data_IF_668790377583
#
_entry.id   IF_668790377583
#
_cell.length_a   1.000
_cell.length_b   1.000
_cell.length_c   1.000
_cell.angle_alpha   90.00
_cell.angle_beta   90.00
_cell.angle_gamma   90.00
#
_symmetry.space_group_name_H-M   'P 1'
#
loop_
_entity.id
_entity.type
_entity.pdbx_description
1 polymer ?
#
# COMPACT_ATOMS: atom_id res chain seq x y z
N UNK A 1 -19.73 17.11 -6.77
CA UNK A 1 -19.56 17.10 -5.08
C UNK A 1 -18.06 17.27 -4.67
N UNK A 2 -17.98 18.69 -4.34
CA UNK A 2 -15.99 18.60 -3.60
C UNK A 2 -16.43 17.72 -2.48
N UNK A 3 -15.70 16.48 -2.47
CA UNK A 3 -16.00 15.80 -1.01
C UNK A 3 -14.76 17.05 -0.24
N UNK A 4 -15.62 17.13 1.37
CA UNK A 4 -14.55 18.20 2.42
C UNK A 4 -13.12 17.41 2.37
N UNK A 5 -12.58 18.24 2.52
CA UNK A 5 -11.18 17.98 2.87
C UNK A 5 -10.80 17.10 4.13
N UNK A 6 -11.94 17.29 5.12
CA UNK A 6 -11.68 16.87 6.36
C UNK A 6 -12.19 15.39 6.16
N UNK A 7 -13.14 14.95 5.47
CA UNK A 7 -13.57 13.79 5.15
C UNK A 7 -12.61 12.97 4.60
N UNK A 8 -12.31 13.14 3.55
CA UNK A 8 -11.03 12.94 2.11
C UNK A 8 -9.68 12.30 3.34
N UNK A 9 -9.11 13.30 4.30
CA UNK A 9 -8.38 13.33 5.18
C UNK A 9 -8.76 11.69 6.44
N UNK A 10 -9.53 12.20 6.96
CA UNK A 10 -10.38 11.24 7.86
C UNK A 10 -10.41 9.78 7.09
N UNK A 11 -10.63 9.21 6.13
CA UNK A 11 -11.04 7.97 5.08
C UNK A 11 -10.03 7.90 4.72
N UNK A 12 -8.84 8.62 4.16
CA UNK A 12 -7.44 8.25 3.83
C UNK A 12 -6.23 7.83 4.69
N UNK A 13 -6.58 8.57 5.98
CA UNK A 13 -6.05 8.24 6.67
C UNK A 13 -6.23 6.72 7.45
N UNK A 14 -7.35 6.66 8.28
CA UNK A 14 -8.27 5.20 8.32
C UNK A 14 -7.91 3.94 7.73
N UNK A 15 -8.02 4.19 6.61
CA UNK A 15 -7.78 3.54 5.63
C UNK A 15 -6.62 2.90 5.18
N UNK A 16 -5.56 3.79 5.26
CA UNK A 16 -4.10 3.79 5.12
C UNK A 16 -3.53 3.10 6.75
N UNK A 17 -4.21 3.44 7.53
CA UNK A 17 -3.80 2.78 9.32
C UNK A 17 -4.55 1.42 9.10
N UNK A 18 -5.26 1.30 8.90
CA UNK A 18 -5.90 -0.35 9.11
C UNK A 18 -5.39 -1.12 7.63
N UNK A 19 -4.78 -0.55 6.38
CA UNK A 19 -4.05 -1.31 5.73
C UNK A 19 -2.83 -1.54 6.33
N UNK A 20 -1.99 -0.79 6.56
CA UNK A 20 -0.85 -1.48 7.25
C UNK A 20 -0.37 -2.67 8.47
N UNK A 21 -1.99 -2.05 9.26
CA UNK A 21 -2.30 -2.67 10.50
C UNK A 21 -2.37 -4.18 9.70
N UNK A 22 -2.86 -4.51 8.38
CA UNK A 22 -3.25 -5.96 8.03
C UNK A 22 -1.85 -6.56 7.08
N UNK A 23 -1.35 -5.73 6.97
CA UNK A 23 -0.02 -6.42 6.11
C UNK A 23 1.14 -6.40 7.28
N UNK A 24 1.45 -5.89 8.10
CA UNK A 24 2.46 -5.81 9.36
C UNK A 24 2.12 -6.85 10.47
N UNK A 25 0.69 -6.82 11.12
CA UNK A 25 0.13 -7.43 11.81
C UNK A 25 -0.01 -9.08 11.22
N UNK A 26 -0.42 -9.23 10.34
CA UNK A 26 -0.41 -10.56 9.78
C UNK A 26 0.87 -10.95 9.09
N UNK A 27 1.75 -10.52 8.46
CA UNK A 27 3.60 -10.48 8.80
C UNK A 27 3.68 -10.84 9.85
N UNK A 28 3.71 -10.11 11.34
CA UNK A 28 4.36 -10.44 12.29
C UNK A 28 3.66 -12.11 12.77
N UNK A 29 2.27 -12.18 12.93
CA UNK A 29 1.73 -12.84 13.28
C UNK A 29 1.86 -14.36 12.23
N UNK A 30 2.38 -14.32 11.30
CA UNK A 30 2.58 -15.36 10.40
C UNK A 30 4.14 -15.91 10.52
N UNK A 31 5.05 -15.07 11.01
CA UNK A 31 6.33 -15.02 11.60
C UNK A 31 6.49 -15.72 12.94
N UNK A 32 5.36 -15.34 13.99
CA UNK A 32 5.46 -15.96 15.19
C UNK A 32 4.69 -17.38 14.89
N UNK A 33 4.05 -18.42 13.60
CA UNK A 33 3.42 -19.56 13.63
C UNK A 33 4.57 -20.45 13.01
N UNK A 34 4.93 -19.71 11.96
CA UNK A 34 5.85 -20.82 11.30
C UNK A 34 7.40 -20.32 11.17
N UNK A 35 8.39 -21.24 10.38
CA UNK A 35 9.45 -20.48 9.94
C UNK A 35 9.89 -20.56 8.27
N UNK A 36 8.28 -21.25 7.71
CA UNK A 36 8.55 -21.73 6.59
C UNK A 36 8.15 -20.25 5.92
N UNK A 37 8.78 -19.16 5.43
CA UNK A 37 8.45 -18.34 4.66
C UNK A 37 7.49 -18.36 3.10
N UNK A 38 7.51 -19.70 3.11
CA UNK A 38 6.31 -19.73 1.96
C UNK A 38 5.51 -19.51 2.33
N UNK A 39 4.46 -20.03 3.35
CA UNK A 39 3.47 -19.82 4.53
C UNK A 39 3.11 -18.72 5.22
N UNK A 40 4.51 -17.80 5.58
CA UNK A 40 4.46 -16.62 6.01
C UNK A 40 3.85 -15.70 4.76
N UNK A 41 4.61 -15.92 3.34
CA UNK A 41 4.37 -14.81 2.35
C UNK A 41 2.70 -15.33 1.97
N UNK A 42 2.26 -16.59 1.92
CA UNK A 42 0.88 -16.80 1.68
C UNK A 42 -0.15 -16.47 2.82
N UNK A 43 0.12 -16.39 3.95
CA UNK A 43 -0.77 -16.10 5.14
C UNK A 43 -0.84 -14.26 5.13
N UNK A 44 0.16 -13.95 4.64
CA UNK A 44 0.39 -12.22 4.66
C UNK A 44 -0.60 -12.16 3.26
N UNK A 45 -0.28 -12.20 2.05
CA UNK A 45 -0.95 -12.27 1.12
C UNK A 45 -2.34 -12.29 0.87
N UNK A 46 -2.92 -13.52 1.80
CA UNK A 46 -4.55 -13.76 1.94
C UNK A 46 -5.06 -12.37 3.06
N UNK A 47 -4.25 -12.28 3.86
CA UNK A 47 -4.66 -11.30 4.76
C UNK A 47 -4.78 -9.71 3.85
N UNK A 48 -3.94 -9.73 3.83
CA UNK A 48 -4.07 -8.14 2.59
C UNK A 48 -5.11 -7.85 1.15
N UNK A 49 -4.98 -9.36 0.89
CA UNK A 49 -5.72 -9.10 -0.42
C UNK A 49 -7.44 -8.34 0.18
N UNK A 50 -7.57 -9.71 1.66
CA UNK A 50 -8.88 -9.57 1.67
C UNK A 50 -9.23 -8.65 2.62
N UNK A 51 -8.41 -7.91 3.27
CA UNK A 51 -8.31 -6.55 4.07
C UNK A 51 -8.50 -5.30 3.11
N UNK A 52 -7.33 -5.44 2.06
CA UNK A 52 -7.71 -4.33 1.11
C UNK A 52 -8.98 -4.15 0.24
N UNK A 53 -9.25 -5.47 -0.04
CA UNK A 53 -10.86 -5.76 -0.39
C UNK A 53 -12.20 -4.63 -0.11
N UNK A 54 -12.04 -5.18 1.28
CA UNK A 54 -12.96 -4.52 2.38
C UNK A 54 -12.87 -3.29 2.59
N UNK A 55 -11.33 -3.01 2.71
CA UNK A 55 -10.85 -1.11 2.88
C UNK A 55 -11.71 -0.64 1.57
N UNK A 56 -11.28 -1.08 0.52
CA UNK A 56 -11.87 -0.12 -0.53
C UNK A 56 -13.36 0.20 -0.77
N UNK A 57 -13.95 -1.04 -0.51
CA UNK A 57 -15.18 -0.89 -0.76
C UNK A 57 -16.13 -0.25 0.55
N UNK A 58 -15.53 0.12 1.78
CA UNK A 58 -15.82 1.05 2.69
C UNK A 58 -15.60 2.19 2.61
N UNK A 59 -14.35 2.61 2.58
CA UNK A 59 -13.96 4.17 1.79
C UNK A 59 -14.03 4.18 0.78
N UNK A 60 -14.62 4.16 -0.67
CA UNK A 60 -14.83 4.27 -1.88
C UNK A 60 -15.68 5.38 -2.01
N UNK A 61 -16.86 5.59 -1.32
CA UNK A 61 -17.72 6.50 -1.15
C UNK A 61 -17.52 7.57 -0.07
N UNK A 62 -16.65 7.23 0.18
CA UNK A 62 -15.88 8.61 1.62
C UNK A 62 -15.00 9.15 1.03
N UNK A 63 -13.72 8.40 0.68
CA UNK A 63 -12.72 9.68 0.14
C UNK A 63 -12.28 8.87 -1.38
N UNK A 64 -12.69 8.08 -1.63
CA UNK A 64 -12.14 7.35 -2.57
C UNK A 64 -11.38 6.12 -2.78
N UNK A 65 -11.03 5.82 -1.76
CA UNK A 65 -10.37 4.80 -1.04
C UNK A 65 -8.81 4.73 -2.18
N UNK A 66 -8.00 5.88 -1.98
CA UNK A 66 -6.71 5.83 -2.36
C UNK A 66 -5.77 4.90 -1.83
N UNK A 67 -5.80 5.18 -0.91
CA UNK A 67 -4.63 4.60 0.21
C UNK A 67 -3.43 4.34 0.04
N UNK A 68 -2.92 5.15 -1.37
CA UNK A 68 -1.93 5.37 -1.99
C UNK A 68 -1.19 6.50 -2.45
N UNK A 69 -0.34 7.03 -2.53
CA UNK A 69 0.03 8.22 -3.30
C UNK A 69 0.07 7.92 -4.75
N UNK A 70 0.37 7.05 -5.57
CA UNK A 70 0.40 7.08 -6.84
C UNK A 70 -0.76 6.80 -7.13
N UNK A 71 -1.71 5.86 -6.62
CA UNK A 71 -2.72 5.98 -6.94
C UNK A 71 -3.73 7.87 -6.83
N UNK A 72 -3.10 8.41 -6.18
CA UNK A 72 -3.61 9.77 -5.31
C UNK A 72 -3.07 10.76 -6.81
N UNK A 73 -1.87 10.37 -6.95
CA UNK A 73 -1.03 11.18 -8.61
C UNK A 73 -2.08 10.71 -9.82
N UNK A 74 -1.82 9.66 -10.39
CA UNK A 74 -2.56 8.94 -11.37
C UNK A 74 -4.10 9.37 -11.79
N UNK A 75 -4.72 9.35 -10.64
CA UNK A 75 -5.69 9.75 -10.47
C UNK A 75 -5.96 11.75 -10.55
N UNK A 76 -4.87 12.77 -10.18
CA UNK A 76 -4.62 13.91 -10.28
C UNK A 76 -4.53 13.65 -11.86
N UNK A 77 -3.35 13.61 -12.42
CA UNK A 77 -3.22 13.62 -13.62
C UNK A 77 -4.21 13.11 -14.92
N UNK A 78 -4.77 12.14 -14.51
CA UNK A 78 -6.78 11.95 -15.13
C UNK A 78 -7.68 12.42 -14.66
N UNK A 79 -7.73 13.85 -14.13
CA UNK A 79 -8.21 15.19 -14.00
C UNK A 79 -9.31 14.50 -12.94
N UNK A 80 -9.49 13.13 -12.14
CA UNK A 80 -10.41 12.80 -11.65
C UNK A 80 -10.41 13.92 -10.09
N UNK A 81 -9.55 14.07 -9.31
CA UNK A 81 -8.87 14.84 -8.47
C UNK A 81 -8.87 16.10 -8.76
N UNK A 82 -8.93 17.11 -8.10
CA UNK A 82 -8.33 18.59 -7.50
C UNK A 82 -7.19 18.56 -7.46
N UNK A 83 -6.42 19.68 -7.56
CA UNK A 83 -4.89 20.09 -7.27
C UNK A 83 -4.67 20.15 -5.24
N UNK A 84 -6.15 21.07 -5.21
CA UNK A 84 -6.17 21.35 -3.65
C UNK A 84 -6.39 20.67 -2.93
N UNK A 85 -6.63 19.13 -2.84
CA UNK A 85 -6.80 18.14 -2.55
C UNK A 85 -5.68 16.86 -2.33
N UNK A 86 -4.89 17.47 -3.30
CA UNK A 86 -3.82 16.38 -3.13
C UNK A 86 -2.85 16.09 -2.41
N UNK A 87 -2.46 17.24 -1.76
CA UNK A 87 -1.64 17.32 -0.57
C UNK A 87 -2.71 16.97 0.80
N UNK A 88 -3.79 16.79 0.37
CA UNK A 88 -5.06 16.35 1.61
C UNK A 88 -4.33 14.45 1.23
N UNK A 89 -5.27 14.13 0.69
CA UNK A 89 -4.27 12.70 0.46
C UNK A 89 -3.39 12.41 0.75
N UNK A 90 -2.19 12.93 0.27
CA UNK A 90 -1.08 12.13 0.79
C UNK A 90 -0.56 12.46 1.81
N UNK A 91 -0.52 13.64 2.36
CA UNK A 91 -0.49 13.67 4.11
C UNK A 91 -1.31 12.51 5.10
N UNK A 92 -2.04 12.10 4.78
CA UNK A 92 -3.43 11.40 4.99
C UNK A 92 -2.92 9.95 4.87
N UNK A 93 -2.46 9.83 4.30
CA UNK A 93 -2.06 8.20 3.87
C UNK A 93 -0.59 8.33 4.36
N UNK A 94 0.36 8.88 4.31
CA UNK A 94 1.47 8.93 5.42
C UNK A 94 1.01 8.71 6.96
N UNK A 95 0.52 9.41 7.35
CA UNK A 95 0.53 9.82 8.41
C UNK A 95 -0.74 8.51 9.05
N UNK A 96 -1.37 8.38 8.00
CA UNK A 96 -2.22 6.68 8.89
C UNK A 96 -1.18 5.62 8.34
N UNK A 97 -0.22 5.10 7.50
CA UNK A 97 0.44 3.92 7.19
C UNK A 97 1.36 4.36 8.68
N UNK A 98 1.91 5.34 8.74
CA UNK A 98 2.49 5.41 10.15
C UNK A 98 2.44 5.20 11.45
N UNK A 99 0.87 5.44 11.60
CA UNK A 99 -0.13 5.14 12.73
C UNK A 99 0.10 4.23 12.79
N UNK A 100 -0.70 3.45 11.79
CA UNK A 100 -0.92 1.89 11.31
C UNK A 100 0.18 1.05 11.29
N UNK A 101 1.22 0.94 11.51
CA UNK A 101 2.87 0.59 11.86
C UNK A 101 2.81 0.29 12.94
N UNK A 102 3.05 1.51 13.99
CA UNK A 102 2.99 1.46 15.47
C UNK A 102 2.36 1.05 16.16
N UNK A 103 1.10 0.76 15.67
CA UNK A 103 -0.45 -0.10 16.35
C UNK A 103 0.11 -1.14 16.14
N UNK A 104 0.18 -1.73 14.93
CA UNK A 104 0.49 -3.31 14.28
C UNK A 104 1.94 -3.79 15.84
N UNK A 105 2.92 -3.29 16.04
CA UNK A 105 4.09 -3.33 16.72
C UNK A 105 3.84 -3.83 17.61
N UNK A 106 2.30 -2.73 18.84
CA UNK A 106 2.34 -2.57 19.70
C UNK A 106 1.29 -4.20 20.31
N UNK A 107 0.90 -4.88 19.37
CA UNK A 107 -0.45 -5.41 19.29
C UNK A 107 0.45 -6.93 19.52
N UNK A 108 1.95 -7.10 19.13
CA UNK A 108 2.75 -7.97 18.96
C UNK A 108 3.68 -7.76 20.30
N UNK A 109 3.47 -6.89 20.56
CA UNK A 109 4.99 -6.62 21.86
C UNK A 109 5.91 -6.43 21.67
N UNK A 110 5.89 -5.64 20.49
CA UNK A 110 7.32 -4.85 19.16
C UNK A 110 7.17 -3.96 19.87
N UNK A 111 8.77 -3.40 19.46
CA UNK A 111 9.28 -1.67 20.16
C UNK A 111 7.96 -1.10 19.24
N UNK A 112 7.55 0.23 20.19
CA UNK A 112 6.59 1.36 19.18
C UNK A 112 7.00 1.86 17.61
N UNK A 113 8.45 1.77 17.70
CA UNK A 113 9.55 2.41 16.25
C UNK A 113 10.50 0.89 16.57
N UNK A 114 10.73 0.18 15.59
CA UNK A 114 11.70 -0.47 15.18
C UNK A 114 12.08 -0.46 14.06
N UNK A 115 13.20 -0.05 13.99
CA UNK A 115 14.21 0.21 12.65
C UNK A 115 14.30 -1.20 11.79
N UNK A 116 13.97 -1.34 10.67
CA UNK A 116 14.14 -2.58 10.03
C UNK A 116 15.39 -2.41 9.56
N UNK A 117 16.08 -4.10 9.96
CA UNK A 117 17.35 -4.63 8.71
C UNK A 117 17.23 -4.90 7.45
N UNK A 118 16.37 -5.12 7.10
CA UNK A 118 15.92 -6.35 6.38
C UNK A 118 16.21 -5.11 4.91
N UNK A 119 17.25 -5.79 4.24
CA UNK A 119 17.81 -5.17 3.22
C UNK A 119 16.55 -5.81 1.93
N UNK A 120 15.88 -4.94 1.25
CA UNK A 120 14.91 -4.82 -0.41
C UNK A 120 15.61 -3.97 -1.14
N UNK A 121 16.60 -4.40 -1.88
CA UNK A 121 17.59 -3.35 -2.75
C UNK A 121 18.09 -4.70 -4.60
N UNK A 122 18.08 -3.65 -5.49
CA UNK A 122 19.03 -4.39 -6.71
C UNK A 122 17.63 -4.29 -7.64
N UNK A 123 18.33 -4.31 -8.95
CA UNK A 123 17.38 -3.80 -10.15
C UNK A 123 16.38 -4.71 -10.76
N UNK A 124 16.60 -5.89 -9.68
CA UNK A 124 15.52 -7.00 -9.73
C UNK A 124 14.11 -6.16 -9.58
N UNK A 125 14.26 -6.04 -7.95
CA UNK A 125 13.26 -5.22 -7.02
C UNK A 125 12.76 -3.68 -7.87
N UNK A 126 13.95 -3.23 -8.10
CA UNK A 126 13.40 -2.26 -8.67
C UNK A 126 12.84 -1.64 -10.20
N UNK A 127 12.74 -3.28 -11.12
CA UNK A 127 12.01 -3.34 -12.19
C UNK A 127 10.67 -3.95 -11.58
N UNK A 128 10.44 -4.70 -10.73
CA UNK A 128 9.44 -5.44 -10.09
C UNK A 128 8.60 -4.16 -9.47
N UNK A 129 8.84 -3.55 -9.18
CA UNK A 129 7.91 -2.08 -8.38
C UNK A 129 7.81 -1.20 -9.59
N UNK A 130 8.14 -0.95 -11.05
CA UNK A 130 7.36 -0.25 -11.99
C UNK A 130 6.57 -0.97 -12.65
N UNK A 131 6.92 -2.44 -12.86
CA UNK A 131 5.50 -3.32 -13.47
C UNK A 131 4.36 -3.63 -12.48
N UNK A 132 5.18 -3.82 -11.14
CA UNK A 132 3.51 -4.03 -10.10
C UNK A 132 2.79 -2.36 -10.07
N UNK A 133 3.48 -1.36 -10.12
CA UNK A 133 2.95 -0.31 -9.83
C UNK A 133 1.82 0.29 -10.94
N UNK A 134 2.80 0.38 -12.03
CA UNK A 134 2.00 0.14 -13.60
C UNK A 134 0.59 -0.88 -13.68
N UNK A 135 0.92 -1.98 -12.96
CA UNK A 135 -0.56 -3.13 -13.41
C UNK A 135 -1.22 -2.70 -12.41
N UNK A 136 -0.95 -2.42 -11.13
CA UNK A 136 -1.90 -1.74 -10.31
C UNK A 136 -2.68 -0.74 -10.89
N UNK A 137 -2.53 0.76 -11.15
CA UNK A 137 -2.89 2.06 -11.65
C UNK A 137 -3.50 1.35 -13.27
N UNK A 138 -3.25 0.43 -13.79
CA UNK A 138 -3.98 -0.10 -14.96
C UNK A 138 -5.08 -0.85 -14.94
N UNK A 139 -4.75 -1.82 -13.52
CA UNK A 139 -6.47 -2.66 -13.44
C UNK A 139 -6.84 -1.36 -12.77
N UNK A 140 -6.66 -0.39 -11.49
CA UNK A 140 -7.52 0.57 -11.28
C UNK A 140 -8.46 1.41 -12.22
N UNK A 141 -7.65 1.58 -13.58
CA UNK A 141 -8.21 2.60 -14.51
C UNK A 141 -9.25 1.69 -15.78
N UNK A 142 -8.93 0.43 -15.68
CA UNK A 142 -9.48 -0.59 -16.06
C UNK A 142 -10.67 -0.96 -16.15
N UNK A 143 -11.19 -0.98 -14.58
CA UNK A 143 -12.39 -1.38 -13.87
C UNK A 143 -13.13 -0.28 -13.48
N UNK A 144 -12.44 0.80 -13.11
CA UNK A 144 -13.19 1.80 -12.15
C UNK A 144 -14.66 2.24 -12.90
N UNK A 145 -14.97 1.72 -13.89
CA UNK A 145 -16.03 2.26 -14.82
C UNK A 145 -17.36 0.76 -14.51
N UNK A 146 -16.42 -0.08 -14.26
CA UNK A 146 -17.58 -1.46 -13.84
C UNK A 146 -18.12 -1.38 -12.38
N UNK A 147 -17.66 -0.18 -11.69
CA UNK A 147 -18.09 -0.12 -10.57
C UNK A 147 -17.28 -0.54 -9.26
N UNK A 148 -17.61 0.25 -7.80
CA UNK A 148 -16.58 0.02 -6.42
C UNK A 148 -16.30 -1.61 -6.40
N UNK A 149 -17.56 -2.35 -6.51
CA UNK A 149 -16.83 -3.77 -5.78
C UNK A 149 -16.23 -4.65 -7.32
N UNK A 150 -16.25 -4.39 -8.41
CA UNK A 150 -15.30 -4.54 -9.38
C UNK A 150 -14.06 -4.20 -9.37
N UNK A 151 -13.74 -3.11 -9.28
CA UNK A 151 -12.54 -2.49 -8.68
C UNK A 151 -11.71 -3.14 -7.77
N UNK A 152 -12.79 -3.20 -6.24
CA UNK A 152 -12.36 -3.27 -4.95
C UNK A 152 -11.33 -5.03 -5.57
N UNK A 153 -11.92 -5.76 -6.26
CA UNK A 153 -12.02 -7.20 -6.53
C UNK A 153 -10.53 -7.00 -7.43
N UNK A 154 -10.90 -6.36 -8.22
CA UNK A 154 -9.77 -6.31 -9.17
C UNK A 154 -8.01 -6.26 -8.72
N UNK A 155 -8.51 -5.05 -7.95
CA UNK A 155 -6.83 -4.71 -6.95
C UNK A 155 -6.79 -5.49 -6.28
N UNK A 156 -7.72 -5.86 -5.14
CA UNK A 156 -7.39 -7.12 -4.15
C UNK A 156 -6.61 -7.99 -4.82
N UNK A 157 -6.90 -8.80 -5.94
CA UNK A 157 -6.75 -9.66 -6.38
C UNK A 157 -4.87 -9.78 -7.02
N UNK A 158 -5.13 -8.49 -8.09
CA UNK A 158 -3.68 -7.94 -8.18
C UNK A 158 -2.98 -8.13 -7.47
N UNK A 159 -3.14 -7.07 -6.16
CA UNK A 159 -1.85 -6.78 -5.31
C UNK A 159 -1.76 -8.45 -4.38
N UNK A 160 -2.85 -9.24 -4.39
CA UNK A 160 -2.46 -10.45 -3.93
C UNK A 160 -1.54 -11.43 -4.70
N UNK A 161 -1.74 -11.19 -6.05
CA UNK A 161 -0.87 -11.70 -7.38
C UNK A 161 0.23 -11.36 -7.17
N UNK A 162 0.35 -9.78 -7.03
CA UNK A 162 1.88 -9.41 -7.30
C UNK A 162 2.57 -9.94 -6.16
N UNK A 163 2.19 -10.27 -4.78
CA UNK A 163 3.40 -10.77 -3.71
C UNK A 163 3.69 -12.17 -4.16
N UNK A 164 3.64 -12.77 -5.62
CA UNK A 164 4.08 -13.99 -5.85
C UNK A 164 4.74 -13.41 -7.02
N UNK A 165 4.20 -12.69 -7.70
CA UNK A 165 5.05 -12.32 -9.70
C UNK A 165 5.80 -11.43 -9.19
N UNK A 166 6.75 -11.28 -8.18
CA UNK A 166 7.14 -9.67 -8.46
C UNK A 166 8.20 -10.36 -7.12
N UNK A 167 9.79 -10.01 -7.47
CA UNK A 167 10.69 -10.15 -6.50
C UNK A 167 11.11 -9.35 -5.13
N UNK A 168 9.97 -8.33 -5.45
CA UNK A 168 9.68 -7.42 -4.41
C UNK A 168 8.50 -7.52 -3.29
N UNK A 169 7.91 -8.64 -3.51
CA UNK A 169 6.31 -8.30 -3.55
C UNK A 169 5.52 -7.74 -3.45
N UNK A 170 5.72 -6.96 -3.97
CA UNK A 170 4.69 -5.69 -5.06
C UNK A 170 4.03 -4.75 -3.85
N UNK A 171 5.05 -3.56 -3.78
CA UNK A 171 4.92 -3.01 -2.82
C UNK A 171 4.06 -1.82 -2.97
N UNK A 172 4.39 -1.38 -4.43
CA UNK A 172 3.64 -0.06 -5.03
C UNK A 172 3.10 0.82 -4.61
N UNK A 173 3.40 0.81 -3.68
CA UNK A 173 3.07 1.56 -2.14
C UNK A 173 3.96 2.73 -1.72
N UNK A 174 4.50 3.87 -1.77
CA UNK A 174 5.37 4.91 -1.35
C UNK A 174 4.99 4.65 0.14
N UNK A 175 3.84 5.03 0.28
CA UNK A 175 3.34 5.61 2.05
C UNK A 175 3.28 4.33 3.11
N UNK A 176 2.94 2.99 2.51
CA UNK A 176 3.56 1.59 3.00
C UNK A 176 4.91 1.31 2.80
N UNK A 177 5.35 1.64 1.97
CA UNK A 177 7.14 1.26 1.64
C UNK A 177 7.65 2.27 2.51
N UNK A 178 7.71 3.60 3.62
CA UNK A 178 8.33 4.40 4.42
C UNK A 178 7.78 3.90 5.19
N UNK A 179 6.39 3.19 6.03
CA UNK A 179 5.73 2.79 7.42
C UNK A 179 6.57 1.71 7.90
N UNK A 180 6.73 0.78 6.48
CA UNK A 180 7.07 -0.32 6.97
C UNK A 180 9.03 -0.35 7.51
N UNK A 181 9.71 0.56 7.28
CA UNK A 181 10.77 0.75 7.72
C UNK A 181 11.48 0.97 9.19
N UNK A 182 9.44 1.17 10.04
CA UNK A 182 9.23 1.29 11.10
C UNK A 182 9.13 0.21 12.09
N UNK A 183 9.37 -0.83 11.43
CA UNK A 183 9.43 -2.08 11.85
C UNK A 183 9.96 -3.48 11.27
N UNK A 184 10.90 -4.37 12.35
CA UNK A 184 12.11 -5.02 11.86
C UNK A 184 11.26 -6.65 12.08
N UNK A 185 10.17 -6.88 11.42
CA UNK A 185 9.77 -7.48 11.21
C UNK A 185 9.44 -8.65 9.42
N UNK A 186 8.65 -9.39 9.61
CA UNK A 186 8.91 -10.11 8.11
C UNK A 186 8.48 -9.24 7.18
N UNK A 187 8.16 -8.18 7.34
CA UNK A 187 7.35 -7.13 6.33
C UNK A 187 8.09 -6.18 6.55
N UNK A 188 8.94 -6.46 7.30
CA UNK A 188 10.27 -5.26 7.70
C UNK A 188 10.68 -4.81 5.96
N UNK A 189 11.55 -3.01 6.20
CA UNK A 189 12.15 -2.76 5.00
C UNK A 189 13.08 -1.64 5.74
N UNK A 190 14.29 -2.61 5.45
CA UNK A 190 15.52 -1.17 5.47
C UNK A 190 15.31 -0.09 4.89
N UNK A 191 15.58 0.95 5.67
CA UNK A 191 15.54 3.00 5.06
C UNK A 191 15.83 2.75 3.95
N UNK A 192 17.52 2.22 4.00
CA UNK A 192 18.44 2.69 3.04
C UNK A 192 17.73 1.50 1.18
N UNK A 193 17.23 0.79 1.22
CA UNK A 193 16.25 0.41 0.27
C UNK A 193 14.85 1.31 -0.22
N UNK A 194 14.33 2.08 0.77
CA UNK A 194 13.40 2.56 0.65
C UNK A 194 13.29 3.87 -0.85
N UNK A 195 14.35 4.93 -0.97
CA UNK A 195 14.54 5.01 -2.26
C UNK A 195 14.62 4.78 -3.51
N UNK A 196 15.02 3.27 -4.26
CA UNK A 196 14.95 1.99 -4.58
C UNK A 196 13.40 2.02 -4.89
N UNK A 197 12.44 1.72 -3.96
CA UNK A 197 11.50 1.69 -4.02
C UNK A 197 10.03 2.70 -4.30
N UNK A 198 10.94 4.33 -3.89
CA UNK A 198 9.98 5.32 -4.08
C UNK A 198 10.45 6.09 -5.41
N UNK A 199 11.84 6.15 -6.35
CA UNK A 199 12.05 5.94 -7.57
C UNK A 199 11.40 4.99 -8.75
N UNK A 200 11.11 4.03 -8.71
CA UNK A 200 10.21 3.90 -9.45
C UNK A 200 8.63 3.92 -9.62
N UNK A 201 8.46 4.89 -9.05
CA UNK A 201 6.90 5.55 -9.54
C UNK A 201 6.82 6.40 -10.17
N UNK A 202 8.11 7.51 -10.25
CA UNK A 202 8.02 8.26 -11.34
C UNK A 202 8.92 8.23 -12.41
N UNK A 203 8.98 7.00 -12.79
CA UNK A 203 9.24 6.43 -14.00
C UNK A 203 7.67 5.76 -14.83
N UNK A 204 7.04 5.44 -13.93
CA UNK A 204 5.54 4.53 -14.20
C UNK A 204 4.77 5.76 -14.31
N UNK A 205 4.79 7.14 -13.98
CA UNK A 205 4.03 8.43 -14.50
C UNK A 205 4.62 9.14 -15.69
N UNK A 206 5.60 8.82 -16.30
CA UNK A 206 6.07 9.48 -17.38
C UNK A 206 5.38 8.08 -18.72
N UNK A 207 4.93 6.96 -18.63
CA UNK A 207 4.32 6.50 -19.57
C UNK A 207 3.05 6.66 -19.27
N UNK A 208 2.21 7.02 -18.39
CA UNK A 208 0.92 7.24 -19.07
C UNK A 208 0.61 8.92 -19.30
N UNK A 209 1.79 9.49 -19.04
CA UNK A 209 1.38 10.76 -20.40
C UNK A 209 1.35 10.72 -21.66
#
# INVERSE_FOLDING_TARGET
MIKNKNIIFIGEFLGSCFLVMIIVGSGIMAENLTDDNAVRLLANTIATGAGLFVLIISFADISGAHFNPFVTLAMFFNKKIKSNVLITYISAQIIGCMVGVMIANIFFEHEFIELSTKSRDGINIFISEIIATFGLIFVIFATLKDGKIITAISVATFISAGYWFTSSTSFANPAVSIARTFTDSFTGINYQSTPCLLYTSDAADEWLR
#
